data_IF_275983043799
#
_entry.id   IF_275983043799
#
_cell.length_a   1.000
_cell.length_b   1.000
_cell.length_c   1.000
_cell.angle_alpha   90.00
_cell.angle_beta   90.00
_cell.angle_gamma   90.00
#
_symmetry.space_group_name_H-M   'P 1'
#
loop_
_entity.id
_entity.type
_entity.pdbx_description
1 polymer ?
#
# COMPACT_ATOMS: atom_id res chain seq x y z
N UNK A 1 19.64 30.91 -39.95
CA UNK A 1 18.50 30.79 -39.49
C UNK A 1 18.25 28.75 -39.17
N UNK A 2 19.55 27.90 -39.19
CA UNK A 2 19.12 26.38 -38.72
C UNK A 2 19.75 26.72 -37.15
N UNK A 3 20.46 27.77 -36.70
CA UNK A 3 21.13 27.47 -35.06
C UNK A 3 20.11 27.95 -34.42
N UNK A 4 19.06 29.33 -35.18
CA UNK A 4 17.91 29.44 -33.95
C UNK A 4 17.24 29.00 -33.42
N UNK A 5 16.66 27.78 -34.65
CA UNK A 5 15.83 26.82 -33.98
C UNK A 5 16.26 25.60 -33.34
N UNK A 6 18.03 25.32 -32.98
CA UNK A 6 18.51 24.01 -32.60
C UNK A 6 18.42 25.30 -31.00
N UNK A 7 18.61 26.24 -31.08
CA UNK A 7 18.74 26.73 -28.93
C UNK A 7 17.45 27.44 -28.67
N UNK A 8 16.32 27.73 -29.74
CA UNK A 8 14.87 27.13 -29.54
C UNK A 8 14.68 26.01 -28.50
N UNK A 9 14.99 24.75 -29.39
CA UNK A 9 14.32 23.31 -29.46
C UNK A 9 15.25 23.12 -27.95
N UNK A 10 16.51 23.75 -27.86
CA UNK A 10 17.00 23.02 -26.27
C UNK A 10 16.53 23.95 -25.13
N UNK A 11 15.92 25.47 -25.48
CA UNK A 11 15.32 25.98 -24.46
C UNK A 11 13.93 25.59 -24.32
N UNK A 12 13.21 25.20 -24.80
CA UNK A 12 12.40 24.53 -24.76
C UNK A 12 12.27 22.87 -23.94
N UNK A 13 13.18 22.62 -24.45
CA UNK A 13 13.14 20.99 -23.58
C UNK A 13 13.67 21.15 -21.73
N UNK A 14 14.65 22.41 -21.90
CA UNK A 14 14.54 22.63 -20.55
C UNK A 14 14.05 23.08 -20.01
N UNK A 15 12.48 23.78 -20.41
CA UNK A 15 11.93 24.57 -19.61
C UNK A 15 10.56 23.33 -19.80
N UNK A 16 10.68 22.40 -20.48
CA UNK A 16 9.74 20.92 -20.19
C UNK A 16 10.34 19.95 -18.74
N UNK A 17 11.84 20.06 -18.97
CA UNK A 17 12.54 19.60 -18.15
C UNK A 17 12.10 20.06 -16.50
N UNK A 18 12.25 21.51 -16.38
CA UNK A 18 12.32 22.29 -14.84
C UNK A 18 10.53 21.91 -14.52
N UNK A 19 9.59 22.05 -15.44
CA UNK A 19 8.01 21.85 -15.28
C UNK A 19 8.15 20.41 -15.09
N UNK A 20 8.29 19.88 -15.06
CA UNK A 20 8.30 18.15 -14.83
C UNK A 20 9.05 17.71 -13.66
N UNK A 21 10.06 18.47 -13.46
CA UNK A 21 10.60 18.42 -12.13
C UNK A 21 10.02 19.08 -11.26
N UNK A 22 9.94 20.19 -10.95
CA UNK A 22 8.71 20.71 -10.30
C UNK A 22 7.29 19.71 -9.82
N UNK A 23 6.68 19.26 -11.03
CA UNK A 23 5.71 18.77 -10.24
C UNK A 23 5.77 17.66 -10.01
N UNK A 24 6.96 17.03 -10.49
CA UNK A 24 7.22 15.73 -10.08
C UNK A 24 7.83 16.05 -8.23
N UNK A 25 8.33 16.35 -8.16
CA UNK A 25 8.76 17.26 -6.53
C UNK A 25 7.65 17.26 -5.79
N UNK A 26 6.46 18.43 -6.18
CA UNK A 26 5.29 18.34 -5.31
C UNK A 26 4.28 16.98 -5.31
N UNK A 27 4.17 16.25 -6.51
CA UNK A 27 4.04 14.90 -6.36
C UNK A 27 4.57 13.85 -5.72
N UNK A 28 5.52 14.06 -5.55
CA UNK A 28 6.75 12.60 -4.14
C UNK A 28 6.42 13.66 -2.83
N UNK A 29 6.62 14.73 -2.55
CA UNK A 29 5.99 15.59 -1.46
C UNK A 29 4.82 15.05 -0.82
N UNK A 30 3.70 14.81 -2.23
CA UNK A 30 2.35 14.92 -1.47
C UNK A 30 1.97 12.96 -1.39
N UNK A 31 2.91 12.18 -1.93
CA UNK A 31 2.72 11.12 -2.31
C UNK A 31 3.54 10.24 -0.79
N UNK A 32 4.79 10.77 -0.47
CA UNK A 32 5.32 10.98 0.68
C UNK A 32 4.52 10.57 1.87
N UNK A 33 3.49 10.92 2.07
CA UNK A 33 2.69 10.60 3.24
C UNK A 33 1.86 9.36 3.11
N UNK A 34 1.86 8.99 2.66
CA UNK A 34 1.51 7.48 1.56
C UNK A 34 2.28 6.37 1.84
N UNK A 35 3.42 6.68 1.11
CA UNK A 35 4.24 5.86 1.32
C UNK A 35 4.94 5.01 2.88
N UNK A 36 4.76 5.35 3.41
CA UNK A 36 4.81 4.71 4.82
C UNK A 36 3.65 3.47 5.17
N UNK A 37 2.52 3.95 4.49
CA UNK A 37 1.36 2.87 4.59
C UNK A 37 1.42 1.77 4.00
N UNK A 38 1.48 2.50 2.40
CA UNK A 38 1.99 1.14 1.29
C UNK A 38 3.35 0.53 1.66
N UNK A 39 4.40 1.23 2.32
CA UNK A 39 5.46 0.02 2.55
C UNK A 39 5.02 -1.02 3.93
N UNK A 40 3.94 -0.40 4.77
CA UNK A 40 4.05 -1.40 5.86
C UNK A 40 3.08 -2.48 4.96
N UNK A 41 2.12 -2.22 4.35
CA UNK A 41 0.95 -2.95 3.77
C UNK A 41 1.64 -4.00 2.82
N UNK A 42 2.54 -3.53 2.08
CA UNK A 42 3.11 -3.97 0.88
C UNK A 42 4.24 -5.68 1.98
N UNK A 43 4.79 -5.18 2.62
CA UNK A 43 5.80 -5.63 3.58
C UNK A 43 4.88 -6.82 4.14
N UNK A 44 3.98 -6.51 5.07
CA UNK A 44 3.00 -7.53 5.67
C UNK A 44 2.41 -8.58 4.25
N UNK A 45 2.37 -7.95 3.47
CA UNK A 45 1.16 -9.25 2.52
C UNK A 45 2.74 -10.19 1.78
N UNK A 46 3.75 -9.79 1.75
CA UNK A 46 5.04 -10.44 1.84
C UNK A 46 5.44 -11.51 2.67
N UNK A 47 5.33 -11.13 4.35
CA UNK A 47 5.75 -11.85 5.40
C UNK A 47 5.06 -13.56 5.31
N UNK A 48 5.75 -14.45 6.08
CA UNK A 48 5.31 -15.44 6.26
C UNK A 48 5.91 -16.44 4.93
N UNK A 49 6.55 -15.88 3.87
CA UNK A 49 6.70 -17.15 2.91
C UNK A 49 8.62 -17.53 3.33
N UNK A 50 8.80 -18.71 2.95
CA UNK A 50 10.02 -19.55 2.85
C UNK A 50 10.91 -18.60 3.11
N UNK A 51 12.06 -18.41 3.82
CA UNK A 51 13.26 -17.45 4.10
C UNK A 51 13.74 -17.58 2.66
N UNK A 52 14.30 -18.50 1.43
CA UNK A 52 14.83 -18.95 0.47
C UNK A 52 13.61 -18.09 -0.53
N UNK A 53 12.84 -17.89 -0.29
CA UNK A 53 11.95 -17.51 -1.51
C UNK A 53 11.25 -16.23 -1.26
N UNK A 54 11.11 -15.57 -0.21
CA UNK A 54 11.36 -14.42 0.08
C UNK A 54 11.02 -13.19 -0.79
N UNK A 55 12.68 -13.01 -1.30
CA UNK A 55 13.24 -12.06 -2.70
C UNK A 55 12.29 -12.41 -3.96
N UNK A 56 12.16 -13.92 -4.56
CA UNK A 56 11.31 -14.11 -5.57
C UNK A 56 10.26 -13.59 -5.41
N UNK A 57 9.23 -13.97 -4.37
CA UNK A 57 7.92 -13.34 -4.08
C UNK A 57 8.01 -11.71 -4.24
N UNK A 58 8.48 -10.71 -3.30
CA UNK A 58 8.88 -9.61 -3.54
C UNK A 58 9.14 -8.91 -4.69
N UNK A 59 10.26 -10.04 -5.62
CA UNK A 59 10.10 -9.77 -6.99
C UNK A 59 8.77 -9.64 -8.13
N UNK A 60 8.27 -10.91 -7.52
CA UNK A 60 6.47 -10.94 -8.44
C UNK A 60 5.86 -10.43 -8.02
N UNK A 61 5.46 -9.53 -6.90
CA UNK A 61 4.79 -8.84 -6.48
C UNK A 61 5.16 -7.42 -7.04
N UNK A 62 6.71 -7.02 -6.57
CA UNK A 62 6.96 -5.77 -7.33
C UNK A 62 6.97 -5.73 -9.56
N UNK A 63 6.59 -6.58 -10.11
CA UNK A 63 6.70 -7.44 -11.26
C UNK A 63 4.95 -6.62 -11.63
N UNK A 64 4.13 -7.59 -10.78
CA UNK A 64 2.65 -7.49 -11.33
C UNK A 64 2.38 -5.52 -10.59
N UNK A 65 2.79 -4.96 -9.33
CA UNK A 65 3.04 -3.80 -9.36
C UNK A 65 3.09 -2.84 -10.11
N UNK A 66 4.37 -2.98 -11.07
CA UNK A 66 4.51 -2.05 -11.96
C UNK A 66 3.38 -2.69 -13.50
N UNK A 67 2.83 -3.52 -13.85
CA UNK A 67 1.74 -4.33 -14.69
C UNK A 67 0.65 -3.29 -14.25
N UNK A 68 0.43 -3.10 -12.92
CA UNK A 68 -0.62 -2.54 -12.32
C UNK A 68 -0.85 -0.68 -12.47
N UNK A 69 0.30 -0.49 -12.89
CA UNK A 69 0.62 1.05 -12.82
C UNK A 69 0.62 1.10 -14.02
N UNK A 70 1.45 0.43 -15.02
CA UNK A 70 1.03 -0.07 -16.85
C UNK A 70 -0.18 0.32 -17.32
N UNK A 71 -0.96 -0.44 -16.12
CA UNK A 71 -2.79 0.01 -16.74
C UNK A 71 -2.97 1.37 -16.27
N UNK A 72 -3.35 1.27 -14.92
CA UNK A 72 -3.59 2.44 -14.45
C UNK A 72 -3.65 3.58 -14.59
N UNK A 73 -2.50 3.85 -14.91
CA UNK A 73 -1.73 5.24 -15.64
C UNK A 73 -2.12 5.87 -17.13
N UNK A 74 -2.32 5.17 -18.14
CA UNK A 74 -3.26 5.01 -19.09
C UNK A 74 -5.11 5.39 -18.82
N UNK A 75 -4.85 4.45 -17.95
CA UNK A 75 -6.63 4.50 -17.61
C UNK A 75 -6.90 5.25 -17.05
N UNK A 76 -6.49 5.89 -15.89
CA UNK A 76 -6.46 7.34 -15.15
C UNK A 76 -6.48 8.74 -16.12
N UNK A 77 -5.72 8.48 -17.04
CA UNK A 77 -5.48 9.57 -18.02
C UNK A 77 -7.19 9.57 -18.77
N UNK A 78 -7.79 8.54 -19.13
CA UNK A 78 -8.82 8.09 -20.19
C UNK A 78 -10.05 8.56 -19.36
N UNK A 79 -9.77 8.38 -18.21
CA UNK A 79 -10.99 8.28 -17.05
C UNK A 79 -10.77 9.78 -16.76
N UNK A 80 -9.84 10.74 -16.55
CA UNK A 80 -9.37 11.89 -16.46
C UNK A 80 -10.24 12.87 -17.43
N UNK A 81 -10.04 13.02 -18.47
CA UNK A 81 -10.38 12.83 -19.61
C UNK A 81 -11.36 13.05 -20.17
N UNK A 82 -12.23 12.24 -19.84
CA UNK A 82 -13.62 11.60 -20.43
C UNK A 82 -14.62 11.89 -19.47
N UNK A 83 -14.24 10.88 -18.07
CA UNK A 83 -15.44 10.79 -17.18
C UNK A 83 -14.55 10.84 -15.54
N UNK A 84 -14.12 12.43 -15.43
CA UNK A 84 -13.57 12.56 -14.43
C UNK A 84 -14.21 12.02 -13.06
N UNK A 85 -15.10 12.93 -13.58
CA UNK A 85 -16.68 12.29 -11.92
C UNK A 85 -15.95 10.79 -11.67
N UNK A 86 -15.90 9.96 -11.87
CA UNK A 86 -15.45 8.28 -11.99
C UNK A 86 -14.61 8.07 -11.23
N UNK A 87 -13.93 8.83 -10.85
CA UNK A 87 -12.76 8.43 -10.17
C UNK A 87 -12.36 8.10 -8.92
N UNK A 88 -13.48 9.00 -8.08
CA UNK A 88 -13.71 9.54 -7.17
C UNK A 88 -14.55 7.95 -6.11
N UNK A 89 -15.62 7.75 -7.04
CA UNK A 89 -16.36 6.74 -6.95
C UNK A 89 -16.31 5.31 -6.92
N UNK A 90 -14.54 5.25 -7.96
CA UNK A 90 -13.67 3.73 -8.04
C UNK A 90 -12.82 3.62 -6.97
N UNK A 91 -12.39 4.77 -6.53
CA UNK A 91 -11.50 5.06 -5.33
C UNK A 91 -12.19 4.47 -4.21
N UNK A 92 -13.34 5.17 -4.08
CA UNK A 92 -14.07 4.50 -2.85
C UNK A 92 -14.07 3.31 -2.82
N UNK A 93 -14.78 3.17 -3.79
CA UNK A 93 -14.70 1.11 -3.64
C UNK A 93 -13.93 0.24 -3.19
N UNK A 94 -12.51 0.91 -4.24
CA UNK A 94 -10.89 0.38 -3.50
C UNK A 94 -10.73 0.55 -1.73
N UNK A 95 -11.17 1.43 -1.92
CA UNK A 95 -10.70 2.12 -0.19
C UNK A 95 -12.04 1.12 0.46
N UNK A 96 -12.86 1.02 0.63
CA UNK A 96 -14.13 0.10 1.17
C UNK A 96 -13.61 -1.32 0.72
N UNK A 97 -13.41 -1.81 0.21
CA UNK A 97 -12.76 -2.93 -0.16
C UNK A 97 -10.93 -3.53 0.97
N UNK A 98 -10.09 -1.91 1.04
CA UNK A 98 -9.33 -2.37 2.26
C UNK A 98 -9.79 -2.31 3.55
N UNK A 99 -10.95 -1.31 3.40
CA UNK A 99 -11.37 -1.76 5.22
C UNK A 99 -11.91 -3.08 5.52
N UNK A 100 -12.51 -3.57 4.09
CA UNK A 100 -13.48 -5.12 4.41
C UNK A 100 -11.93 -6.14 4.78
N UNK A 101 -11.02 -6.25 3.87
CA UNK A 101 -9.78 -6.88 4.28
C UNK A 101 -9.30 -6.70 5.60
N UNK A 102 -9.24 -5.42 6.20
CA UNK A 102 -8.55 -5.29 7.22
C UNK A 102 -9.50 -5.73 8.58
N UNK A 103 -10.81 -5.66 8.07
CA UNK A 103 -11.14 -6.36 9.25
C UNK A 103 -11.74 -7.64 9.72
N UNK A 104 -11.48 -8.45 8.04
CA UNK A 104 -11.33 -9.88 8.38
C UNK A 104 -10.41 -10.51 8.58
N UNK A 105 -9.07 -9.53 8.25
CA UNK A 105 -8.07 -10.32 8.97
C UNK A 105 -7.67 -9.76 10.64
N UNK A 106 -8.57 -8.98 11.26
CA UNK A 106 -8.57 -8.40 12.82
C UNK A 106 -9.69 -9.83 13.25
N UNK A 107 -10.80 -10.06 13.02
CA UNK A 107 -11.44 -11.56 13.07
C UNK A 107 -10.67 -12.73 12.93
N UNK A 108 -10.27 -12.73 11.96
CA UNK A 108 -9.48 -13.87 11.75
C UNK A 108 -8.08 -14.13 12.79
N UNK A 109 -7.69 -12.80 13.42
CA UNK A 109 -6.58 -12.71 14.28
C UNK A 109 -7.71 -13.21 15.49
N UNK A 110 -8.70 -12.88 15.99
CA UNK A 110 -9.62 -12.85 17.05
C UNK A 110 -10.05 -14.01 17.50
N UNK A 111 -10.22 -14.76 16.44
CA UNK A 111 -10.84 -15.74 16.40
C UNK A 111 -9.62 -17.46 17.00
N UNK A 112 -8.55 -16.88 16.65
CA UNK A 112 -7.53 -17.92 16.15
C UNK A 112 -6.80 -17.27 17.95
N UNK A 113 -6.91 -16.13 18.36
CA UNK A 113 -7.06 -16.31 19.89
C UNK A 113 -8.16 -16.86 20.94
N UNK A 114 -8.81 -16.69 20.01
CA UNK A 114 -10.16 -17.29 21.21
C UNK A 114 -10.03 -18.96 21.60
N UNK A 115 -9.82 -19.50 20.59
CA UNK A 115 -9.61 -21.16 20.54
C UNK A 115 -8.34 -21.03 21.22
N UNK A 116 -8.31 -21.44 22.50
CA UNK A 116 -7.56 -22.39 22.62
C UNK A 116 -7.28 -23.29 22.40
N UNK A 117 -6.59 -23.70 20.88
CA UNK A 117 -6.77 -24.61 20.23
C UNK A 117 -6.32 -25.85 20.79
N UNK A 118 -7.29 -26.81 20.69
CA UNK A 118 -7.29 -27.95 21.62
C UNK A 118 -5.96 -29.22 20.80
N UNK A 119 -5.24 -29.31 21.93
CA UNK A 119 -3.56 -29.58 20.49
C UNK A 119 -4.09 -30.22 19.67
N UNK A 120 -5.23 -31.30 19.88
CA UNK A 120 -5.52 -32.42 18.52
C UNK A 120 -5.65 -31.30 17.19
N UNK A 121 -6.54 -29.91 17.29
CA UNK A 121 -6.58 -29.13 16.53
C UNK A 121 -5.76 -28.53 15.94
N UNK A 122 -4.83 -28.01 16.33
CA UNK A 122 -3.57 -27.56 16.47
C UNK A 122 -2.81 -28.48 15.16
N UNK A 123 -3.08 -29.84 15.76
CA UNK A 123 -2.07 -30.84 14.93
C UNK A 123 -2.58 -30.99 13.49
N UNK A 124 -4.06 -30.99 13.31
CA UNK A 124 -4.91 -30.85 11.72
C UNK A 124 -4.56 -30.01 11.35
N UNK A 125 -4.24 -28.38 11.80
CA UNK A 125 -4.29 -27.38 11.55
C UNK A 125 -2.58 -27.41 10.78
N UNK A 126 -1.56 -28.02 11.23
CA UNK A 126 -0.32 -27.41 11.19
C UNK A 126 0.01 -28.91 10.08
N UNK A 127 -1.16 -30.10 10.02
CA UNK A 127 -0.94 -31.21 8.86
C UNK A 127 -1.64 -30.44 7.69
N UNK A 128 -2.53 -29.46 7.99
CA UNK A 128 -3.02 -28.96 6.43
C UNK A 128 -2.08 -27.96 5.84
N UNK A 129 -1.34 -27.30 6.91
CA UNK A 129 -0.63 -26.48 6.08
C UNK A 129 0.71 -26.90 5.91
N UNK A 130 0.91 -28.14 6.21
CA UNK A 130 2.16 -28.76 5.65
C UNK A 130 1.69 -29.73 4.57
N UNK A 131 0.28 -29.81 4.63
CA UNK A 131 -0.05 -30.34 2.96
C UNK A 131 -0.78 -29.90 2.13
N UNK A 132 -0.55 -28.19 2.39
CA UNK A 132 -0.69 -27.60 1.12
C UNK A 132 0.63 -27.59 0.33
N UNK A 133 0.21 -26.89 -0.89
CA UNK A 133 1.45 -26.96 -1.80
C UNK A 133 1.77 -25.52 -1.60
N UNK A 134 3.32 -25.88 -1.22
CA UNK A 134 4.08 -24.44 -0.71
C UNK A 134 3.70 -23.51 -2.20
N UNK A 135 3.88 -23.97 -3.39
CA UNK A 135 3.78 -23.28 -4.86
C UNK A 135 2.45 -22.14 -4.58
N UNK A 136 1.13 -23.06 -4.41
CA UNK A 136 -0.01 -22.54 -4.46
C UNK A 136 0.14 -21.77 -3.07
N UNK A 137 0.53 -21.57 -2.13
CA UNK A 137 0.16 -20.88 -0.78
C UNK A 137 0.67 -19.45 -1.48
N UNK A 138 2.16 -19.64 -1.63
CA UNK A 138 3.20 -18.30 -2.64
C UNK A 138 2.49 -17.73 -3.82
N UNK A 139 1.58 -18.70 -4.78
CA UNK A 139 0.80 -17.73 -5.58
C UNK A 139 -0.33 -17.42 -5.22
N UNK A 140 -1.18 -17.47 -3.92
CA UNK A 140 -2.22 -16.57 -3.32
C UNK A 140 -2.02 -15.33 -2.63
N UNK A 141 -0.43 -15.55 -2.14
CA UNK A 141 -0.05 -14.31 -1.22
C UNK A 141 0.39 -13.42 -2.11
N UNK A 142 1.24 -13.80 -3.49
CA UNK A 142 1.31 -12.80 -4.75
C UNK A 142 0.38 -12.11 -4.97
N UNK A 143 -0.69 -13.22 -5.95
CA UNK A 143 -2.00 -12.25 -6.05
C UNK A 143 -2.89 -11.81 -4.98
N UNK A 144 -2.92 -11.47 -3.59
CA UNK A 144 -3.56 -10.60 -2.81
C UNK A 144 -2.30 -9.81 -2.68
N UNK A 145 -0.90 -9.88 -2.67
CA UNK A 145 -0.62 -8.31 -2.54
C UNK A 145 -0.44 -7.70 -3.65
N UNK A 146 -0.56 -8.15 -4.89
CA UNK A 146 -0.65 -7.54 -6.26
C UNK A 146 -2.33 -6.84 -6.46
N UNK A 147 -3.14 -7.13 -6.23
CA UNK A 147 -4.68 -6.81 -5.49
C UNK A 147 -4.75 -5.63 -4.84
N UNK A 148 -3.99 -5.83 -3.72
CA UNK A 148 -4.14 -4.43 -2.27
C UNK A 148 -3.36 -3.60 -3.20
N UNK A 149 -1.97 -3.64 -3.56
CA UNK A 149 -1.36 -2.77 -4.67
C UNK A 149 -1.89 -1.80 -5.65
N UNK A 150 -2.77 -2.83 -6.24
CA UNK A 150 -3.86 -2.47 -7.24
C UNK A 150 -4.60 -0.71 -6.86
N UNK A 151 -5.04 -1.20 -5.65
CA UNK A 151 -5.59 0.05 -5.05
C UNK A 151 -4.84 1.13 -4.47
N UNK A 152 -3.72 0.47 -3.77
CA UNK A 152 -3.01 1.82 -3.19
C UNK A 152 -1.94 2.48 -4.32
N UNK A 153 -1.90 1.97 -5.61
CA UNK A 153 -1.21 2.38 -6.85
C UNK A 153 -2.17 3.35 -7.33
N UNK A 154 -3.87 2.91 -7.38
CA UNK A 154 -4.67 4.11 -8.02
C UNK A 154 -4.60 4.82 -7.46
N UNK A 155 -4.86 5.21 -5.94
CA UNK A 155 -4.85 5.96 -4.83
C UNK A 155 -3.70 7.48 -5.69
N UNK A 156 -2.16 6.57 -5.32
CA UNK A 156 -0.89 7.56 -5.81
C UNK A 156 -1.25 8.14 -7.38
N UNK A 157 -1.87 7.51 -8.16
CA UNK A 157 -2.12 7.87 -9.60
C UNK A 157 -2.84 8.83 -9.28
N UNK A 158 -4.05 8.68 -8.79
CA UNK A 158 -5.13 9.95 -8.39
C UNK A 158 -4.44 11.08 -7.86
N UNK A 159 -4.11 11.02 -6.78
CA UNK A 159 -3.37 12.10 -5.90
C UNK A 159 -2.21 12.40 -7.10
N UNK A 160 -1.46 12.23 -7.95
CA UNK A 160 -0.54 12.57 -9.06
C UNK A 160 -1.13 13.32 -9.79
N UNK A 161 -2.16 12.46 -10.59
CA UNK A 161 -3.24 13.26 -11.68
C UNK A 161 -3.72 14.81 -10.98
N UNK A 162 -3.72 14.75 -10.12
CA UNK A 162 -4.51 15.98 -9.27
C UNK A 162 -3.63 17.16 -9.19
N UNK A 163 -2.36 16.79 -9.31
CA UNK A 163 -1.49 17.63 -9.26
C UNK A 163 -0.99 18.35 -10.52
N UNK A 164 -0.92 16.97 -11.83
CA UNK A 164 -0.78 17.77 -13.06
C UNK A 164 -1.93 17.96 -14.14
N UNK A 165 -3.02 17.86 -13.35
CA UNK A 165 -4.51 17.45 -14.07
C UNK A 165 -4.44 19.12 -15.41
N UNK A 166 -4.04 20.21 -15.07
CA UNK A 166 -4.17 21.28 -16.14
C UNK A 166 -2.66 21.17 -17.09
N UNK A 167 -1.54 20.38 -16.69
CA UNK A 167 -0.42 20.30 -17.51
C UNK A 167 -0.70 19.62 -18.66
N UNK A 168 0.18 20.11 -19.59
CA UNK A 168 0.39 19.38 -21.16
C UNK A 168 -0.06 17.81 -20.82
N UNK A 169 -0.54 17.32 -21.77
CA UNK A 169 -0.70 15.72 -21.98
C UNK A 169 0.68 14.95 -22.02
N UNK A 170 1.66 15.30 -22.17
CA UNK A 170 3.31 14.97 -21.75
C UNK A 170 3.61 14.90 -20.75
N UNK A 171 3.61 15.97 -19.86
CA UNK A 171 3.82 16.12 -19.05
C UNK A 171 3.25 15.14 -17.71
N UNK A 172 1.77 15.16 -17.98
CA UNK A 172 0.45 14.47 -17.42
C UNK A 172 1.64 13.12 -17.25
N UNK A 173 1.88 12.08 -18.46
CA UNK A 173 2.18 11.03 -18.70
C UNK A 173 3.70 11.23 -18.30
N UNK A 174 4.29 11.81 -18.26
CA UNK A 174 5.87 11.94 -17.52
C UNK A 174 5.71 11.46 -15.84
N UNK A 175 5.25 12.49 -15.69
CA UNK A 175 5.06 12.49 -14.13
C UNK A 175 4.53 11.56 -13.69
N UNK A 176 3.05 11.39 -14.17
CA UNK A 176 2.61 9.87 -13.19
C UNK A 176 3.71 8.68 -13.62
N UNK A 177 4.57 8.25 -14.65
CA UNK A 177 4.93 7.13 -15.09
C UNK A 177 6.73 7.49 -13.93
N UNK A 178 6.68 8.56 -13.88
CA UNK A 178 8.11 8.68 -13.06
C UNK A 178 7.61 8.25 -11.81
N UNK A 179 6.42 8.85 -11.11
CA UNK A 179 6.70 8.70 -9.81
C UNK A 179 5.75 7.24 -9.47
N UNK A 180 5.23 6.53 -10.79
CA UNK A 180 4.99 5.25 -10.87
C UNK A 180 6.62 4.04 -10.24
N UNK A 181 7.27 4.28 -10.89
CA UNK A 181 8.36 4.04 -11.79
C UNK A 181 8.87 3.87 -10.03
N UNK A 182 9.15 5.73 -9.13
CA UNK A 182 10.16 5.20 -8.39
C UNK A 182 9.49 5.14 -6.91
N UNK A 183 8.03 5.12 -7.34
CA UNK A 183 7.55 4.23 -6.03
C UNK A 183 7.59 2.97 -6.03
N UNK A 184 7.33 2.16 -6.89
CA UNK A 184 7.55 1.10 -7.15
C UNK A 184 8.99 0.57 -6.82
N UNK A 185 9.92 1.01 -7.40
CA UNK A 185 11.37 0.76 -7.18
C UNK A 185 11.54 0.77 -5.60
N UNK A 186 11.19 2.29 -4.79
CA UNK A 186 11.42 2.99 -3.42
C UNK A 186 10.48 1.67 -2.29
N UNK A 187 9.54 1.38 -2.62
CA UNK A 187 8.85 0.52 -1.73
C UNK A 187 9.31 -1.06 -1.71
N UNK A 188 8.93 -1.88 -3.27
CA UNK A 188 10.02 -3.16 -3.18
C UNK A 188 11.23 -2.96 -2.87
N UNK A 189 12.48 -2.23 -3.86
CA UNK A 189 13.46 -1.95 -2.87
C UNK A 189 13.76 -1.92 -1.19
N UNK A 190 12.90 -1.29 -0.70
CA UNK A 190 11.99 -1.34 1.00
C UNK A 190 12.17 -2.74 1.56
N UNK A 191 10.92 -3.51 0.92
CA UNK A 191 9.99 -4.28 1.39
C UNK A 191 11.86 -5.64 1.43
N UNK A 192 11.88 -5.62 0.61
CA UNK A 192 13.78 -6.91 -0.13
C UNK A 192 14.35 -6.25 1.03
N UNK A 193 14.45 -4.89 1.39
CA UNK A 193 15.33 -5.13 2.65
C UNK A 193 14.86 -5.54 3.61
N UNK A 194 13.83 -4.96 3.86
CA UNK A 194 13.27 -5.77 5.32
C UNK A 194 13.16 -6.73 5.33
N UNK A 195 12.73 -7.76 4.50
CA UNK A 195 12.49 -9.38 4.54
C UNK A 195 14.01 -9.95 4.87
N UNK A 196 14.83 -8.84 4.11
CA UNK A 196 16.33 -9.96 4.36
C UNK A 196 17.24 -9.21 5.67
N UNK A 197 16.82 -8.78 6.57
CA UNK A 197 17.28 -7.97 7.33
C UNK A 197 18.12 -9.22 8.52
N UNK A 198 17.07 -10.33 8.73
CA UNK A 198 17.28 -11.70 9.51
C UNK A 198 18.54 -12.55 8.90
N UNK A 199 18.78 -12.98 7.48
CA UNK A 199 19.68 -13.02 6.73
C UNK A 199 20.94 -11.94 6.90
N UNK A 200 20.70 -10.95 6.44
CA UNK A 200 22.06 -9.91 7.10
C UNK A 200 22.32 -10.42 8.43
N UNK A 201 21.56 -9.98 9.23
CA UNK A 201 22.09 -10.34 11.26
C UNK A 201 22.96 -11.49 11.33
N UNK A 202 22.16 -12.73 10.57
CA UNK A 202 23.65 -14.14 10.70
C UNK A 202 24.61 -13.45 9.65
N UNK A 203 24.67 -13.28 8.29
CA UNK A 203 26.18 -12.69 7.81
C UNK A 203 26.64 -12.16 8.37
N UNK A 204 26.54 -10.79 8.96
CA UNK A 204 27.35 -9.94 9.77
C UNK A 204 27.82 -10.61 11.12
N UNK A 205 26.85 -11.56 11.96
CA UNK A 205 27.38 -12.12 13.45
C UNK A 205 28.36 -13.70 13.04
N UNK A 206 28.59 -13.36 11.87
CA UNK A 206 29.74 -14.66 11.46
C UNK A 206 31.01 -13.86 11.26
N UNK A 207 30.65 -12.16 11.16
CA UNK A 207 32.20 -12.06 10.46
C UNK A 207 33.05 -11.28 11.82
N UNK A 208 34.46 -11.80 11.75
CA UNK A 208 35.52 -11.54 12.85
C UNK A 208 35.63 -10.32 13.75
N UNK A 209 35.04 -9.63 13.00
CA UNK A 209 34.87 -7.41 13.25
C UNK A 209 33.96 -7.77 14.77
N UNK A 210 34.27 -7.54 15.84
CA UNK A 210 33.65 -7.25 16.90
C UNK A 210 32.08 -5.90 16.42
N UNK A 211 32.27 -5.14 15.89
CA UNK A 211 31.57 -4.03 15.54
C UNK A 211 30.05 -5.04 14.67
N UNK A 212 30.89 -6.11 13.96
CA UNK A 212 29.95 -6.43 12.56
C UNK A 212 28.90 -7.75 13.64
N UNK A 213 29.63 -8.14 14.66
CA UNK A 213 28.94 -9.20 15.50
C UNK A 213 28.00 -8.59 16.09
N UNK A 214 28.04 -7.35 16.91
CA UNK A 214 27.19 -5.99 17.84
C UNK A 214 26.14 -6.13 16.78
N UNK A 215 26.13 -5.43 15.69
CA UNK A 215 25.07 -5.05 14.50
C UNK A 215 24.70 -6.33 14.08
N UNK A 216 24.99 -7.65 13.62
CA UNK A 216 24.70 -8.98 13.53
C UNK A 216 23.67 -9.20 14.13
N UNK A 217 24.20 -9.27 16.16
CA UNK A 217 23.14 -9.67 17.24
C UNK A 217 22.01 -9.09 17.02
N UNK A 218 22.31 -7.73 17.09
CA UNK A 218 21.01 -6.53 17.30
C UNK A 218 20.16 -7.16 15.73
N UNK A 219 20.51 -6.68 14.50
CA UNK A 219 19.51 -7.34 13.43
C UNK A 219 18.46 -7.77 14.03
N UNK A 220 19.60 -9.88 14.03
CA UNK A 220 18.43 -10.53 14.48
C UNK A 220 17.33 -10.75 15.76
N UNK A 221 17.57 -9.58 16.34
CA UNK A 221 16.46 -9.39 18.00
C UNK A 221 15.70 -8.20 17.27
N UNK A 222 16.00 -6.97 16.12
CA UNK A 222 14.94 -5.98 15.69
C UNK A 222 14.51 -7.00 14.42
N UNK A 223 15.01 -7.84 13.80
CA UNK A 223 13.74 -8.14 12.42
C UNK A 223 12.84 -8.85 13.53
N UNK A 224 12.80 -9.58 14.51
CA UNK A 224 11.60 -10.48 14.61
C UNK A 224 10.47 -9.47 15.09
N UNK A 225 10.63 -8.28 15.79
CA UNK A 225 9.97 -6.97 16.10
C UNK A 225 9.62 -6.54 15.24
N UNK A 226 10.44 -6.07 14.16
CA UNK A 226 9.73 -5.13 12.89
C UNK A 226 8.89 -6.01 11.96
N UNK A 227 8.75 -7.14 11.84
CA UNK A 227 8.01 -7.77 11.12
C UNK A 227 6.71 -8.23 12.00
N UNK A 228 6.94 -8.60 13.05
CA UNK A 228 5.93 -8.24 14.46
C UNK A 228 4.67 -6.82 14.23
N UNK A 229 5.36 -5.79 14.23
CA UNK A 229 5.25 -4.17 14.13
C UNK A 229 4.35 -3.66 12.96
N UNK A 230 5.35 -4.50 11.83
CA UNK A 230 4.54 -3.94 10.54
C UNK A 230 3.17 -4.84 10.48
N UNK A 231 2.91 -5.93 10.50
CA UNK A 231 2.14 -6.70 10.69
C UNK A 231 0.95 -5.61 11.26
N UNK A 232 1.10 -5.44 12.18
CA UNK A 232 -0.13 -4.41 13.10
C UNK A 232 -0.40 -3.38 12.44
N UNK A 233 1.06 -2.35 11.78
CA UNK A 233 0.67 -1.56 11.38
C UNK A 233 0.21 -1.35 9.86
N UNK A 234 0.28 -2.51 9.68
CA UNK A 234 -0.23 -2.66 7.91
C UNK A 234 -1.68 -2.64 7.84
N UNK A 235 -2.02 -3.50 9.26
CA UNK A 235 -3.53 -3.63 9.63
C UNK A 235 -4.47 -2.41 9.31
N UNK A 236 -3.45 -1.61 10.45
CA UNK A 236 -4.05 0.04 11.10
C UNK A 236 -3.97 0.49 9.63
N UNK A 237 -3.10 0.47 8.96
CA UNK A 237 -3.28 0.96 7.86
C UNK A 237 -4.45 1.02 6.63
N UNK A 238 -4.54 -0.17 6.26
CA UNK A 238 -5.63 -0.60 5.61
C UNK A 238 -7.01 0.13 6.18
N UNK A 239 -6.76 0.46 7.56
CA UNK A 239 -8.23 1.17 7.63
C UNK A 239 -7.90 2.87 7.82
N UNK A 240 -6.42 3.53 7.43
CA UNK A 240 -6.72 4.02 7.78
C UNK A 240 -6.48 5.01 6.35
N UNK A 241 -5.69 4.03 5.21
CA UNK A 241 -6.24 4.51 3.94
C UNK A 241 -7.55 4.17 3.64
N UNK A 242 -7.99 3.22 3.71
CA UNK A 242 -9.42 2.96 3.09
C UNK A 242 -10.70 3.90 3.38
N UNK A 243 -10.38 4.33 4.66
CA UNK A 243 -11.06 5.26 5.78
C UNK A 243 -11.15 6.63 4.97
N UNK A 244 -9.89 7.17 5.38
CA UNK A 244 -9.34 8.18 4.51
C UNK A 244 -9.99 8.33 3.07
N UNK A 245 -9.89 7.28 1.84
CA UNK A 245 -9.76 7.42 0.61
C UNK A 245 -12.01 7.82 0.38
N UNK A 246 -12.55 6.67 1.25
CA UNK A 246 -13.99 7.15 1.89
C UNK A 246 -14.48 8.23 1.99
N UNK A 247 -13.95 9.13 3.00
CA UNK A 247 -14.13 10.20 3.72
C UNK A 247 -13.95 11.49 2.79
N UNK A 248 -12.69 11.13 2.10
CA UNK A 248 -12.26 12.31 1.06
C UNK A 248 -13.33 11.93 -0.08
N UNK A 249 -14.16 10.90 -0.26
CA UNK A 249 -15.03 10.50 -1.16
C UNK A 249 -16.35 11.46 -1.13
N UNK A 250 -16.31 12.13 0.13
CA UNK A 250 -17.80 12.24 0.35
C UNK A 250 -17.99 13.72 1.09
N UNK A 251 -17.54 14.71 0.41
CA UNK A 251 -17.50 16.21 0.72
C UNK A 251 -18.12 16.55 1.69
N UNK A 252 -19.94 16.67 2.13
CA UNK A 252 -19.81 16.86 3.38
C UNK A 252 -19.52 16.37 4.87
N UNK A 253 -18.68 14.97 5.18
CA UNK A 253 -18.39 14.03 5.44
C UNK A 253 -16.82 15.02 5.72
N UNK A 254 -16.57 15.24 4.56
CA UNK A 254 -14.76 15.27 4.87
C UNK A 254 -14.42 16.83 5.18
N UNK A 255 -15.17 17.95 4.82
CA UNK A 255 -15.57 19.27 5.56
C UNK A 255 -15.96 19.43 6.50
N UNK A 256 -17.25 18.27 7.41
CA UNK A 256 -17.46 18.10 8.89
C UNK A 256 -16.03 18.22 9.89
N UNK A 257 -15.15 17.20 9.57
CA UNK A 257 -14.42 16.62 10.50
C UNK A 257 -13.15 17.52 10.19
N UNK A 258 -12.56 18.35 9.30
CA UNK A 258 -11.94 19.32 9.02
C UNK A 258 -12.18 20.65 9.73
N UNK A 259 -14.00 21.04 9.43
CA UNK A 259 -13.92 21.85 10.67
C UNK A 259 -13.89 21.82 12.12
N UNK A 260 -14.45 20.71 12.20
CA UNK A 260 -14.49 19.99 13.98
C UNK A 260 -12.82 20.06 14.54
N UNK A 261 -11.90 19.80 13.41
CA UNK A 261 -10.36 19.78 13.93
C UNK A 261 -9.64 20.94 13.97
N UNK A 262 -9.95 21.76 13.06
CA UNK A 262 -9.86 23.40 12.89
C UNK A 262 -10.04 24.05 14.51
N UNK A 263 -11.36 23.72 14.89
CA UNK A 263 -11.83 24.24 16.31
C UNK A 263 -10.88 24.11 17.61
N UNK A 264 -10.31 22.86 17.58
CA UNK A 264 -9.17 22.16 18.65
C UNK A 264 -8.25 22.75 18.49
N UNK A 265 -7.05 22.54 19.71
CA UNK A 265 -5.29 22.60 19.66
C UNK A 265 -5.08 22.20 18.51
N UNK A 266 -3.56 22.93 18.15
CA UNK A 266 -2.76 22.36 16.90
C UNK A 266 -2.43 20.78 16.69
N UNK A 267 -2.28 20.26 18.33
CA UNK A 267 -2.24 19.21 18.51
C UNK A 267 -2.97 17.72 17.47
N UNK A 268 -4.45 18.20 18.40
CA UNK A 268 -5.66 17.75 18.09
C UNK A 268 -6.11 17.72 16.94
N UNK A 269 -5.77 19.11 16.32
CA UNK A 269 -6.21 19.10 15.15
C UNK A 269 -4.92 18.18 13.92
N UNK A 270 -3.92 18.24 14.09
CA UNK A 270 -3.41 17.43 13.82
C UNK A 270 -3.46 15.81 13.59
N UNK A 271 -4.32 15.24 15.28
CA UNK A 271 -4.06 13.51 15.24
C UNK A 271 -5.31 13.04 14.65
N UNK A 272 -6.61 14.05 15.01
CA UNK A 272 -8.40 13.88 15.17
C UNK A 272 -8.23 13.47 13.59
N UNK A 273 -7.93 13.88 12.38
CA UNK A 273 -8.12 13.72 10.97
C UNK A 273 -8.39 12.08 11.14
N UNK A 274 -6.52 11.85 11.02
CA UNK A 274 -6.36 10.86 11.20
C UNK A 274 -7.61 9.41 12.01
N UNK A 275 -7.08 9.81 13.74
CA UNK A 275 -7.70 8.73 14.23
C UNK A 275 -9.60 8.66 13.46
N UNK A 276 -10.05 9.77 13.44
CA UNK A 276 -11.31 9.50 12.32
C UNK A 276 -11.64 8.86 11.20
N UNK A 277 -10.63 8.96 10.65
CA UNK A 277 -10.34 7.85 9.19
C UNK A 277 -10.21 6.56 9.38
N UNK A 278 -9.37 6.62 10.46
CA UNK A 278 -8.90 4.92 11.15
C UNK A 278 -10.32 4.56 11.51
N UNK A 279 -10.87 4.83 12.84
CA UNK A 279 -12.52 4.61 13.35
C UNK A 279 -13.26 4.21 12.37
N UNK A 280 -13.45 5.24 11.35
CA UNK A 280 -14.36 5.74 10.06
C UNK A 280 -14.39 4.20 9.14
N UNK A 281 -13.04 4.20 8.87
CA UNK A 281 -12.73 2.66 8.25
C UNK A 281 -12.73 1.34 8.93
N UNK A 282 -12.81 1.43 10.04
CA UNK A 282 -13.02 0.11 10.48
C UNK A 282 -14.32 -0.25 10.73
N UNK A 283 -15.44 0.92 11.32
CA UNK A 283 -16.83 0.93 10.65
C UNK A 283 -17.26 0.46 9.09
N UNK A 284 -16.87 1.10 8.69
CA UNK A 284 -16.80 0.74 6.96
C UNK A 284 -16.67 -0.95 6.50
N UNK A 285 -15.59 -1.14 7.33
CA UNK A 285 -14.94 -2.32 6.61
C UNK A 285 -16.26 -3.77 7.35
N UNK A 286 -16.89 -3.48 8.82
CA UNK A 286 -17.39 -4.12 9.60
C UNK A 286 -19.05 -4.24 8.76
N UNK A 287 -19.32 -2.93 8.36
CA UNK A 287 -20.73 -3.01 7.60
C UNK A 287 -20.51 -3.83 6.40
N UNK A 288 -19.37 -3.30 5.61
CA UNK A 288 -19.59 -4.65 4.67
C UNK A 288 -18.95 -5.86 4.45
N UNK A 289 -18.27 -6.20 5.55
CA UNK A 289 -18.45 -7.88 6.41
C UNK A 289 -19.41 -8.08 6.67
N UNK A 290 -20.59 -7.67 7.36
CA UNK A 290 -21.53 -7.79 7.54
C UNK A 290 -23.00 -8.27 6.38
N UNK A 291 -22.85 -6.94 5.07
CA UNK A 291 -23.10 -7.45 3.74
C UNK A 291 -22.85 -8.62 3.22
N UNK A 292 -21.72 -8.38 3.29
CA UNK A 292 -20.78 -9.93 2.48
C UNK A 292 -21.60 -11.23 3.20
N UNK A 293 -21.43 -11.19 4.79
CA UNK A 293 -21.52 -12.61 5.25
C UNK A 293 -23.24 -12.47 4.85
N UNK A 294 -24.35 -11.36 4.68
CA UNK A 294 -25.76 -11.53 4.61
C UNK A 294 -26.33 -12.00 3.37
N UNK A 295 -25.10 -11.51 2.53
CA UNK A 295 -25.52 -12.07 1.38
C UNK A 295 -25.11 -13.52 0.76
N UNK A 296 -24.02 -13.72 1.50
CA UNK A 296 -23.37 -15.51 1.45
C UNK A 296 -24.74 -15.82 1.98
N UNK A 297 -25.18 -15.70 3.34
CA UNK A 297 -26.43 -16.45 3.90
C UNK A 297 -27.66 -16.61 2.98
N UNK A 298 -27.76 -15.82 2.46
CA UNK A 298 -29.32 -15.63 1.50
C UNK A 298 -28.60 -16.11 0.17
N UNK A 299 -27.73 -16.58 -0.29
CA UNK A 299 -27.54 -17.48 -1.03
C UNK A 299 -27.20 -19.16 -0.69
N UNK A 300 -27.30 -19.18 0.49
CA UNK A 300 -27.40 -20.61 1.12
C UNK A 300 -25.83 -21.31 0.53
N UNK A 301 -24.85 -20.32 0.69
CA UNK A 301 -23.54 -20.56 0.73
C UNK A 301 -23.23 -20.81 2.04
N UNK A 302 -23.04 -21.60 2.93
CA UNK A 302 -22.49 -21.64 4.55
C UNK A 302 -20.84 -21.74 3.97
N UNK A 303 -20.39 -20.66 4.77
CA UNK A 303 -18.73 -20.71 4.81
C UNK A 303 -19.08 -21.45 6.17
#
# INVERSE_FOLDING_TARGET
MAGSSLLTLLDDIATLLDDISMMGKLAAKKTAGVLGDDLSLNAQQVTGVRANRELPVVWSVAKGSLVNKVILVPLALLISAFIPWAITPLLMIGGAFLCFEGVEKVLHTLESRKHKEDPAERQRRLEALAAQDPLAFEKDKIKGAVRTDFILSAEIVAITLGIVAEAPLLNQVLVLSGIALVVTIGVYGLVGLIVKLDDMGYWLAEKTSMLAQALGKGLLVVAPWLMKSLSVVGTLAMFLVGGGIVVHGIAPLHHAIEQFARQQNAVVALILPTLLNLVLGFIIGAIVVLLVKAVARMRGVAH
#
